data_IF_309472669278
#
_entry.id   IF_309472669278
#
_cell.length_a   1.000
_cell.length_b   1.000
_cell.length_c   1.000
_cell.angle_alpha   90.00
_cell.angle_beta   90.00
_cell.angle_gamma   90.00
#
_symmetry.space_group_name_H-M   'P 1'
#
loop_
_entity.id
_entity.type
_entity.pdbx_description
1 polymer ?
#
# COMPACT_ATOMS: atom_id res chain seq x y z
N UNK A 1 -15.36 -19.68 -13.41
CA UNK A 1 -15.57 -19.48 -14.96
C UNK A 1 -13.81 -19.69 -15.45
N UNK A 2 -14.10 -19.88 -16.66
CA UNK A 2 -12.62 -20.63 -17.20
C UNK A 2 -12.40 -19.05 -18.01
N UNK A 3 -11.60 -18.58 -18.43
CA UNK A 3 -10.85 -17.59 -19.47
C UNK A 3 -11.50 -17.50 -20.76
N UNK A 4 -11.93 -18.75 -21.27
CA UNK A 4 -12.35 -19.31 -22.44
C UNK A 4 -13.97 -18.93 -22.37
N UNK A 5 -14.56 -18.73 -21.27
CA UNK A 5 -16.16 -18.36 -21.15
C UNK A 5 -16.19 -16.83 -21.18
N UNK A 6 -15.31 -16.10 -20.64
CA UNK A 6 -15.09 -14.58 -20.95
C UNK A 6 -14.64 -14.30 -22.04
N UNK A 7 -13.62 -14.64 -22.87
CA UNK A 7 -12.97 -14.03 -23.68
C UNK A 7 -12.32 -15.04 -24.99
N UNK A 8 -13.45 -15.64 -25.18
CA UNK A 8 -13.18 -16.86 -26.58
C UNK A 8 -11.79 -17.70 -26.41
N UNK A 9 -11.72 -17.43 -28.09
CA UNK A 9 -10.10 -18.05 -28.34
C UNK A 9 -8.99 -16.33 -28.31
N UNK A 10 -9.31 -15.38 -27.85
CA UNK A 10 -8.68 -14.11 -27.20
C UNK A 10 -8.19 -14.70 -26.28
N UNK A 11 -8.88 -15.32 -25.53
CA UNK A 11 -8.38 -15.49 -23.94
C UNK A 11 -7.56 -16.82 -24.06
N UNK A 12 -7.06 -17.86 -25.16
CA UNK A 12 -6.13 -19.15 -25.36
C UNK A 12 -4.99 -18.15 -25.84
N UNK A 13 -4.58 -17.03 -26.39
CA UNK A 13 -3.70 -16.69 -27.31
C UNK A 13 -2.60 -15.79 -25.55
N UNK A 14 -1.59 -16.34 -26.14
CA UNK A 14 0.00 -16.07 -25.29
C UNK A 14 -0.46 -15.00 -25.44
N UNK A 15 -0.58 -13.72 -24.59
CA UNK A 15 -0.25 -12.39 -23.94
C UNK A 15 0.85 -12.28 -23.70
N UNK A 16 1.78 -11.88 -24.15
CA UNK A 16 3.44 -11.54 -22.98
C UNK A 16 3.23 -9.94 -22.73
N UNK A 17 2.47 -10.13 -21.49
CA UNK A 17 1.94 -8.58 -20.85
C UNK A 17 3.23 -8.45 -19.68
N UNK A 18 4.00 -7.16 -20.54
CA UNK A 18 4.75 -6.75 -19.64
C UNK A 18 4.09 -5.71 -19.38
N UNK A 19 4.34 -5.34 -17.46
CA UNK A 19 3.39 -4.57 -16.75
C UNK A 19 3.87 -3.59 -16.44
N UNK A 20 4.26 -2.37 -16.82
CA UNK A 20 5.05 -1.73 -15.78
C UNK A 20 4.41 -1.21 -14.72
N UNK A 21 5.56 -0.61 -13.88
CA UNK A 21 5.38 -0.14 -12.40
C UNK A 21 4.12 1.09 -12.20
N UNK A 22 4.03 1.48 -12.74
CA UNK A 22 2.89 2.54 -13.06
C UNK A 22 1.55 2.26 -12.72
N UNK A 23 1.68 0.71 -14.13
CA UNK A 23 0.43 -0.07 -14.35
C UNK A 23 -0.26 -0.81 -12.83
N UNK A 24 1.10 -1.50 -12.46
CA UNK A 24 0.69 -2.19 -11.64
C UNK A 24 0.28 -1.36 -10.56
N UNK A 25 0.99 -0.48 -10.18
CA UNK A 25 0.56 0.89 -8.87
C UNK A 25 -1.20 1.01 -9.25
N UNK A 26 -1.59 1.56 -10.55
CA UNK A 26 -2.93 1.91 -10.74
C UNK A 26 -3.49 0.67 -10.06
N UNK A 27 -3.33 -0.65 -10.62
CA UNK A 27 -4.42 -2.18 -10.93
C UNK A 27 -4.26 -1.74 -8.96
N UNK A 28 -3.41 -2.26 -7.98
CA UNK A 28 -3.44 -2.35 -6.68
C UNK A 28 -4.11 -1.19 -5.84
N UNK A 29 -3.74 0.09 -6.43
CA UNK A 29 -4.55 1.31 -5.96
C UNK A 29 -6.32 0.97 -6.01
N UNK A 30 -6.65 0.31 -7.01
CA UNK A 30 -8.03 0.22 -7.57
C UNK A 30 -8.34 -1.31 -6.69
N UNK A 31 -7.96 -2.09 -6.42
CA UNK A 31 -8.41 -2.90 -5.67
C UNK A 31 -8.28 -2.46 -4.23
N UNK A 32 -7.73 -1.78 -3.96
CA UNK A 32 -7.51 -1.46 -2.04
C UNK A 32 -8.55 -0.24 -2.08
N UNK A 33 -8.87 0.41 -3.13
CA UNK A 33 -10.53 1.55 -2.73
C UNK A 33 -11.74 0.46 -3.22
N UNK A 34 -11.55 -0.49 -3.69
CA UNK A 34 -12.88 -0.89 -3.97
C UNK A 34 -13.27 -2.31 -3.63
N UNK A 35 -12.07 -2.82 -2.31
CA UNK A 35 -12.20 -3.68 -1.74
C UNK A 35 -12.45 -5.22 -2.85
N UNK A 36 -11.90 -5.03 -3.75
CA UNK A 36 -11.91 -6.17 -4.29
C UNK A 36 -10.91 -7.22 -4.50
N UNK A 37 -11.58 -8.75 -4.56
CA UNK A 37 -10.48 -10.28 -4.51
C UNK A 37 -9.47 -10.15 -5.25
N UNK A 38 -8.45 -10.68 -5.51
CA UNK A 38 -7.58 -10.52 -6.21
C UNK A 38 -8.14 -10.97 -7.99
N UNK A 39 -9.10 -12.24 -7.71
CA UNK A 39 -9.88 -12.68 -9.26
C UNK A 39 -10.76 -11.58 -9.18
N UNK A 40 -11.47 -10.52 -8.76
CA UNK A 40 -11.98 -9.47 -9.01
C UNK A 40 -11.37 -8.58 -10.20
N UNK A 41 -10.33 -8.15 -9.33
CA UNK A 41 -9.19 -7.38 -10.03
C UNK A 41 -8.44 -8.03 -10.60
N UNK A 42 -8.46 -9.25 -11.38
CA UNK A 42 -8.05 -9.55 -12.24
C UNK A 42 -8.72 -9.40 -13.68
N UNK A 43 -9.72 -9.89 -13.40
CA UNK A 43 -11.17 -10.02 -14.49
C UNK A 43 -11.20 -8.05 -15.08
N UNK A 44 -11.18 -7.48 -14.00
CA UNK A 44 -11.16 -6.08 -14.28
C UNK A 44 -10.23 -5.42 -15.00
N UNK A 45 -9.06 -5.73 -14.96
CA UNK A 45 -7.90 -5.36 -15.83
C UNK A 45 -7.92 -6.17 -16.77
N UNK A 46 -8.22 -7.26 -17.56
CA UNK A 46 -7.80 -8.01 -18.52
C UNK A 46 -6.51 -8.83 -17.78
N UNK A 47 -6.31 -9.08 -17.01
CA UNK A 47 -5.03 -9.83 -16.22
C UNK A 47 -5.28 -11.44 -16.12
N UNK A 48 -4.42 -12.24 -17.18
CA UNK A 48 -4.53 -13.69 -16.94
C UNK A 48 -4.93 -14.54 -15.81
N UNK A 49 -4.05 -13.79 -14.89
CA UNK A 49 -3.76 -14.97 -13.54
C UNK A 49 -3.82 -13.89 -12.37
N UNK A 50 -5.03 -14.26 -11.70
CA UNK A 50 -4.94 -13.56 -10.24
C UNK A 50 -3.55 -13.32 -9.62
N UNK A 51 -3.02 -14.85 -9.64
CA UNK A 51 -1.41 -14.93 -8.63
C UNK A 51 -0.47 -13.79 -9.01
N UNK A 52 -0.68 -13.11 -9.95
CA UNK A 52 0.14 -12.15 -10.69
C UNK A 52 0.07 -10.80 -9.61
N UNK A 53 -1.65 -10.47 -9.05
CA UNK A 53 -1.60 -9.48 -8.34
C UNK A 53 -1.24 -9.63 -6.90
N UNK A 54 -1.13 -10.76 -6.76
CA UNK A 54 -0.84 -11.01 -5.60
C UNK A 54 0.89 -11.11 -5.34
N UNK A 55 1.37 -11.48 -6.19
CA UNK A 55 2.66 -11.21 -6.42
C UNK A 55 3.59 -9.91 -6.83
N UNK A 56 2.48 -8.67 -6.89
CA UNK A 56 1.95 -7.16 -7.04
C UNK A 56 2.36 -6.89 -5.66
N UNK A 57 1.59 -7.08 -5.14
CA UNK A 57 0.98 -7.11 -3.59
C UNK A 57 1.70 -6.94 -2.49
N UNK A 58 2.60 -8.34 -2.71
CA UNK A 58 3.99 -8.62 -2.14
C UNK A 58 5.32 -7.60 -2.33
N UNK A 59 5.26 -7.76 -3.60
CA UNK A 59 6.64 -6.55 -3.78
C UNK A 59 6.36 -4.89 -3.53
N UNK A 60 4.66 -4.71 -3.43
CA UNK A 60 4.71 -3.47 -3.30
C UNK A 60 4.71 -3.19 -1.51
N UNK A 61 4.28 -4.17 -0.62
CA UNK A 61 4.56 -4.44 0.93
C UNK A 61 5.99 -4.76 1.01
N UNK A 62 6.99 -5.09 0.20
CA UNK A 62 8.27 -5.35 0.32
C UNK A 62 9.16 -3.83 0.05
N UNK A 63 9.04 -3.41 -0.93
CA UNK A 63 9.86 -1.82 -1.16
C UNK A 63 9.02 -0.95 -2.13
N UNK A 64 7.49 -0.73 -1.75
CA UNK A 64 6.71 0.11 -2.18
C UNK A 64 6.70 0.01 -4.19
N UNK A 65 6.42 1.38 -4.96
CA UNK A 65 6.68 1.31 -6.19
C UNK A 65 7.90 1.35 -6.85
N UNK A 66 9.01 0.88 -6.02
CA UNK A 66 10.37 0.48 -6.84
C UNK A 66 10.64 -1.09 -6.81
N UNK A 67 10.11 -1.29 -5.97
CA UNK A 67 9.88 -2.85 -6.13
C UNK A 67 8.84 -3.38 -7.35
N UNK A 68 8.23 -2.56 -7.50
CA UNK A 68 7.20 -2.97 -8.66
C UNK A 68 7.68 -2.66 -10.08
N UNK A 69 8.89 -2.35 -9.91
CA UNK A 69 9.73 -2.07 -11.49
C UNK A 69 10.18 -3.37 -12.29
N UNK A 70 9.99 -2.94 -13.65
CA UNK A 70 10.65 -4.23 -14.07
C UNK A 70 12.13 -5.04 -13.76
N UNK A 71 12.59 -5.66 -13.14
CA UNK A 71 13.45 -6.53 -12.66
C UNK A 71 14.57 -6.54 -14.31
N UNK A 72 15.95 -6.70 -14.15
CA UNK A 72 16.29 -7.15 -15.79
C UNK A 72 16.36 -8.58 -15.79
N UNK A 73 15.25 -8.89 -16.76
CA UNK A 73 15.26 -10.22 -16.74
C UNK A 73 17.04 -11.03 -17.48
N UNK A 74 17.98 -11.83 -16.64
CA UNK A 74 18.87 -12.50 -16.84
C UNK A 74 19.89 -13.09 -15.47
N UNK A 75 20.40 -14.21 -15.74
CA UNK A 75 21.14 -14.32 -14.71
C UNK A 75 22.49 -12.96 -14.38
N UNK A 76 22.71 -12.92 -13.32
CA UNK A 76 23.68 -12.23 -12.84
C UNK A 76 25.11 -12.68 -13.21
N UNK A 77 25.80 -11.58 -13.54
CA UNK A 77 27.32 -12.01 -14.27
C UNK A 77 28.18 -12.48 -12.86
N UNK A 78 27.99 -13.88 -12.88
CA UNK A 78 28.64 -14.71 -11.84
C UNK A 78 30.34 -14.23 -12.11
N UNK A 79 31.01 -13.55 -11.47
CA UNK A 79 32.38 -13.97 -10.71
C UNK A 79 33.09 -13.10 -9.94
N UNK A 80 33.54 -13.67 -8.44
CA UNK A 80 34.65 -13.46 -7.82
C UNK A 80 33.74 -13.13 -6.00
N UNK A 81 34.79 -14.03 -5.55
CA UNK A 81 34.68 -14.88 -4.02
C UNK A 81 33.63 -13.91 -3.07
N UNK A 82 33.03 -14.46 -2.63
CA UNK A 82 32.03 -14.52 -1.07
C UNK A 82 33.25 -13.98 -0.36
N UNK A 83 33.36 -12.39 -0.33
CA UNK A 83 33.77 -11.50 1.42
C UNK A 83 32.24 -12.60 1.82
N UNK A 84 32.64 -13.22 3.13
CA UNK A 84 31.49 -12.99 4.26
C UNK A 84 30.86 -12.22 4.82
N UNK A 85 29.71 -11.54 3.83
CA UNK A 85 29.40 -10.29 4.56
C UNK A 85 29.05 -10.58 6.35
N UNK A 86 30.07 -9.74 7.01
CA UNK A 86 29.00 -9.70 8.92
C UNK A 86 27.91 -9.68 8.68
N UNK A 87 27.25 -10.38 9.38
CA UNK A 87 25.77 -10.85 9.84
C UNK A 87 25.43 -9.39 10.33
N UNK A 88 25.27 -8.11 9.22
CA UNK A 88 24.36 -6.85 10.03
C UNK A 88 23.37 -7.77 9.73
N UNK A 89 23.15 -7.70 11.39
CA UNK A 89 21.38 -7.80 11.43
C UNK A 89 20.98 -6.05 11.37
N UNK A 90 20.01 -6.43 9.98
CA UNK A 90 18.96 -5.46 9.86
C UNK A 90 18.52 -5.86 11.10
N UNK A 91 18.30 -5.46 12.71
CA UNK A 91 17.75 -5.60 13.44
C UNK A 91 16.29 -4.87 13.06
N UNK A 92 15.62 -5.86 12.03
CA UNK A 92 14.31 -5.68 11.81
C UNK A 92 13.84 -5.78 13.17
N UNK A 93 13.56 -4.55 14.22
CA UNK A 93 12.36 -4.09 15.14
C UNK A 93 11.79 -5.23 15.24
N UNK A 94 11.50 -5.96 16.30
CA UNK A 94 10.63 -7.10 16.44
C UNK A 94 9.45 -6.69 16.14
N UNK A 95 8.42 -7.32 15.98
CA UNK A 95 6.80 -7.43 15.50
C UNK A 95 6.57 -6.11 16.56
N UNK A 96 7.10 -6.75 17.71
CA UNK A 96 6.52 -6.54 19.17
C UNK A 96 6.63 -4.62 19.31
N UNK A 97 7.83 -4.44 18.96
CA UNK A 97 8.80 -3.38 18.80
C UNK A 97 8.35 -2.34 17.67
N UNK A 98 7.72 -2.93 16.68
CA UNK A 98 7.24 -1.87 15.71
C UNK A 98 5.22 -1.88 16.09
N UNK A 99 4.85 -2.88 16.85
CA UNK A 99 3.67 -2.43 17.41
C UNK A 99 3.56 -1.44 18.26
N UNK A 100 4.74 -1.24 19.28
CA UNK A 100 4.84 -0.64 20.28
C UNK A 100 5.09 0.56 19.97
N UNK A 101 5.78 1.23 18.92
CA UNK A 101 6.01 2.35 18.41
C UNK A 101 4.82 2.88 17.59
N UNK A 102 4.21 2.35 16.84
CA UNK A 102 3.02 2.58 16.26
C UNK A 102 1.45 3.03 17.65
N UNK A 103 1.41 2.32 18.30
CA UNK A 103 0.76 2.64 19.28
C UNK A 103 1.15 4.08 20.23
N UNK A 104 2.50 4.33 20.34
CA UNK A 104 2.79 5.48 20.70
C UNK A 104 2.82 6.84 20.08
N UNK A 105 2.78 6.57 18.92
CA UNK A 105 2.29 7.45 17.72
C UNK A 105 0.66 7.35 17.58
N UNK A 106 -0.17 6.24 18.08
CA UNK A 106 -1.31 6.16 18.19
C UNK A 106 -2.07 7.16 19.23
N UNK A 107 -0.98 7.25 20.34
CA UNK A 107 -1.18 7.86 22.19
C UNK A 107 -1.13 9.42 21.34
N UNK A 108 -0.19 9.64 21.02
CA UNK A 108 0.63 10.89 20.37
C UNK A 108 -0.18 11.95 19.97
N UNK A 109 -1.03 11.35 18.90
CA UNK A 109 -1.90 12.06 17.96
C UNK A 109 -3.01 11.99 18.53
N UNK A 110 -3.63 10.90 19.37
CA UNK A 110 -5.17 11.15 20.43
C UNK A 110 -4.68 11.85 21.27
N UNK A 111 -3.52 12.56 21.82
CA UNK A 111 -3.58 13.45 22.71
C UNK A 111 -3.44 15.13 22.37
N UNK A 112 -2.70 14.83 21.15
CA UNK A 112 -2.96 17.19 19.96
C UNK A 112 -4.48 17.02 19.58
N UNK A 113 -4.98 15.62 18.90
CA UNK A 113 -6.35 15.84 18.85
C UNK A 113 -7.19 16.26 20.16
N UNK A 114 -6.75 15.54 21.15
CA UNK A 114 -7.84 15.90 22.10
C UNK A 114 -7.25 17.95 22.39
N UNK A 115 -6.23 17.96 22.54
CA UNK A 115 -5.35 19.15 23.04
C UNK A 115 -6.52 20.02 22.08
N UNK A 116 -6.43 20.12 20.93
CA UNK A 116 -6.69 21.22 19.64
C UNK A 116 -8.42 21.22 20.24
N UNK A 117 -9.23 20.08 20.39
CA UNK A 117 -10.82 19.75 20.15
C UNK A 117 -11.06 20.98 21.44
N UNK A 118 -9.94 21.34 23.05
CA UNK A 118 -10.55 21.40 24.09
C UNK A 118 -10.15 23.18 23.61
N UNK A 119 -8.92 23.75 22.58
CA UNK A 119 -8.97 24.90 22.38
C UNK A 119 -9.93 25.33 21.98
N UNK A 120 -10.79 24.81 20.29
CA UNK A 120 -11.38 24.77 20.07
C UNK A 120 -13.03 25.39 20.75
N UNK A 121 -13.37 24.46 22.00
CA UNK A 121 -14.52 24.34 22.24
C UNK A 121 -14.31 25.97 23.52
N UNK A 122 -12.99 25.93 23.81
CA UNK A 122 -13.02 27.21 24.66
C UNK A 122 -13.30 28.71 23.69
N UNK A 123 -12.52 28.57 22.65
CA UNK A 123 -12.87 29.50 21.48
C UNK A 123 -14.08 29.93 20.88
N UNK A 124 -15.10 28.80 20.79
CA UNK A 124 -16.70 28.69 21.21
C UNK A 124 -17.31 29.10 21.87
N UNK A 125 -17.19 29.00 23.22
CA UNK A 125 -17.35 29.48 24.44
C UNK A 125 -17.61 30.88 24.39
N UNK A 126 -16.22 31.72 24.21
CA UNK A 126 -16.07 32.97 24.01
C UNK A 126 -16.36 33.90 23.06
N UNK A 127 -16.39 33.20 22.11
CA UNK A 127 -17.58 33.65 20.82
C UNK A 127 -18.80 33.63 21.24
N UNK A 128 -19.56 32.64 21.97
CA UNK A 128 -21.02 32.77 22.26
C UNK A 128 -20.81 33.69 23.56
N UNK A 129 -20.63 33.45 24.24
CA UNK A 129 -20.15 34.66 25.41
C UNK A 129 -20.49 36.12 24.91
N UNK A 130 -19.41 36.69 24.14
CA UNK A 130 -19.63 37.74 23.09
C UNK A 130 -20.64 38.03 22.43
N UNK A 131 -20.89 37.20 21.62
CA UNK A 131 -22.51 37.17 20.93
C UNK A 131 -24.14 37.92 22.01
N UNK A 132 -24.00 37.32 23.09
CA UNK A 132 -25.10 37.15 23.91
C UNK A 132 -24.67 38.27 24.83
N UNK A 133 -23.19 39.42 24.84
CA UNK A 133 -23.64 40.61 25.21
C UNK A 133 -23.47 41.79 24.05
N UNK A 134 -24.02 40.76 23.11
CA UNK A 134 -24.56 42.54 21.93
C UNK A 134 -25.27 41.99 21.47
N UNK A 135 -26.60 40.89 21.80
CA UNK A 135 -27.89 41.36 21.88
C UNK A 135 -28.67 42.37 22.71
N UNK A 136 -28.89 43.60 22.56
CA UNK A 136 -29.54 44.36 23.87
C UNK A 136 -30.99 43.68 24.13
#
# INVERSE_FOLDING_TARGET
MSSYQAHGLSGLRRKGASYDAAFKLKVLKRMWREHWSQAQTAAAFDIRCAAHIGKWVRQYDSGGIDALQPRRKGRPKSMSNKPTKPDVALAELSDKQIIARQNQELIDLRAEVAYLKKLDALIQEKRAAAQKKRKP
#
